data_IF_206868668426
#
_entry.id   IF_206868668426
#
_cell.length_a   1.000
_cell.length_b   1.000
_cell.length_c   1.000
_cell.angle_alpha   90.00
_cell.angle_beta   90.00
_cell.angle_gamma   90.00
#
_symmetry.space_group_name_H-M   'P 1'
#
loop_
_entity.id
_entity.type
_entity.pdbx_description
1 polymer ?
#
# COMPACT_ATOMS: atom_id res chain seq x y z
N UNK A 1 -26.73 11.28 7.10
CA UNK A 1 -24.87 11.88 6.56
C UNK A 1 -24.72 10.37 6.21
N UNK A 2 -24.00 10.65 5.06
CA UNK A 2 -23.25 9.17 4.22
C UNK A 2 -22.09 8.70 5.52
N UNK A 3 -22.30 7.38 5.62
CA UNK A 3 -20.50 6.55 6.51
C UNK A 3 -19.80 7.43 5.92
N UNK A 4 -19.65 7.06 4.71
CA UNK A 4 -18.09 8.03 4.08
C UNK A 4 -18.07 9.18 4.78
N UNK A 5 -18.68 10.21 4.78
CA UNK A 5 -18.32 11.46 5.17
C UNK A 5 -17.85 11.25 6.82
N UNK A 6 -18.90 10.83 7.63
CA UNK A 6 -18.38 10.37 9.28
C UNK A 6 -16.59 10.00 9.04
N UNK A 7 -17.01 8.62 8.51
CA UNK A 7 -15.34 8.20 8.01
C UNK A 7 -14.26 8.60 7.60
N UNK A 8 -14.66 9.95 6.79
CA UNK A 8 -13.52 10.84 6.09
C UNK A 8 -13.26 12.17 7.35
N UNK A 9 -14.30 12.40 7.95
CA UNK A 9 -14.05 13.28 9.19
C UNK A 9 -13.21 12.70 10.57
N UNK A 10 -13.50 11.76 10.80
CA UNK A 10 -12.92 10.70 12.04
C UNK A 10 -11.30 10.58 11.44
N UNK A 11 -10.98 10.01 10.33
CA UNK A 11 -9.55 9.15 9.61
C UNK A 11 -9.18 10.88 9.48
N UNK A 12 -9.48 12.01 9.40
CA UNK A 12 -8.43 13.21 9.13
C UNK A 12 -8.62 13.76 10.56
N UNK A 13 -9.20 13.29 11.07
CA UNK A 13 -9.03 13.77 12.92
C UNK A 13 -7.58 12.87 13.89
N UNK A 14 -7.29 11.54 13.46
CA UNK A 14 -6.33 10.78 13.54
C UNK A 14 -5.06 11.44 12.97
N UNK A 15 -5.22 11.87 11.57
CA UNK A 15 -4.28 12.37 11.01
C UNK A 15 -3.68 13.89 11.30
N UNK A 16 -4.67 14.30 11.87
CA UNK A 16 -3.86 15.85 12.47
C UNK A 16 -3.69 15.41 13.70
N UNK A 17 -3.98 14.60 14.30
CA UNK A 17 -3.22 14.30 15.70
C UNK A 17 -2.16 13.37 15.76
N UNK A 18 -1.78 12.57 14.27
CA UNK A 18 -0.48 12.24 14.42
C UNK A 18 0.33 13.31 13.57
N UNK A 19 -0.20 13.98 12.77
CA UNK A 19 0.70 15.45 12.85
C UNK A 19 1.56 16.16 13.66
N UNK A 20 0.28 16.26 14.82
CA UNK A 20 0.82 16.63 16.29
C UNK A 20 1.02 15.79 17.12
N UNK A 21 2.20 14.63 16.88
CA UNK A 21 2.26 14.11 17.40
C UNK A 21 2.49 12.78 18.22
N UNK A 22 1.21 12.16 18.17
CA UNK A 22 0.43 11.13 18.35
C UNK A 22 0.59 10.17 17.74
N UNK A 23 1.78 8.83 18.06
CA UNK A 23 2.11 7.68 17.70
C UNK A 23 1.44 6.71 16.68
N UNK A 24 0.22 6.64 17.89
CA UNK A 24 -0.64 5.91 17.72
C UNK A 24 -1.83 6.34 16.39
N UNK A 25 -1.90 7.31 16.42
CA UNK A 25 -3.32 7.81 15.93
C UNK A 25 -3.74 7.27 14.37
N UNK A 26 -2.21 6.86 13.42
CA UNK A 26 -2.19 6.08 12.14
C UNK A 26 -3.38 4.82 12.68
N UNK A 27 -2.89 4.40 13.78
CA UNK A 27 -3.10 3.32 13.99
C UNK A 27 -5.05 3.14 14.48
N UNK A 28 -4.79 4.22 15.28
CA UNK A 28 -6.43 4.54 15.62
C UNK A 28 -7.28 5.05 13.97
N UNK A 29 -6.87 5.73 13.49
CA UNK A 29 -7.43 6.06 12.22
C UNK A 29 -7.67 4.74 11.19
N UNK A 30 -6.75 4.09 11.60
CA UNK A 30 -7.21 2.74 10.73
C UNK A 30 -8.37 1.74 11.23
N UNK A 31 -8.03 1.53 12.48
CA UNK A 31 -9.19 1.23 13.56
C UNK A 31 -10.58 1.54 13.39
N UNK A 32 -10.47 2.89 12.97
CA UNK A 32 -11.64 3.66 12.65
C UNK A 32 -12.68 2.70 11.54
N UNK A 33 -11.96 2.81 10.37
CA UNK A 33 -11.92 2.44 9.64
C UNK A 33 -12.64 1.06 9.26
N UNK A 34 -12.04 0.03 10.49
CA UNK A 34 -12.11 -1.61 10.37
C UNK A 34 -13.33 -2.00 11.26
N UNK A 35 -13.96 -0.62 12.16
CA UNK A 35 -14.69 -0.90 13.33
C UNK A 35 -16.21 -1.67 12.56
N UNK A 36 -16.94 -2.43 12.96
CA UNK A 36 -17.90 -3.33 12.96
C UNK A 36 -18.93 -2.49 11.73
N UNK A 37 -19.01 -3.11 10.16
CA UNK A 37 -19.34 -2.67 9.12
C UNK A 37 -18.59 -1.93 8.66
N UNK A 38 -17.76 -1.25 8.99
CA UNK A 38 -17.85 0.57 8.40
C UNK A 38 -17.33 0.47 7.06
N UNK A 39 -16.37 -0.58 6.82
CA UNK A 39 -15.42 -1.11 5.86
C UNK A 39 -16.15 -1.83 4.60
N UNK A 40 -16.66 -2.67 5.23
CA UNK A 40 -17.41 -4.14 4.02
C UNK A 40 -18.67 -2.41 3.46
N UNK A 41 -19.27 -1.07 4.38
CA UNK A 41 -20.02 -0.22 3.73
C UNK A 41 -19.45 0.52 3.22
N UNK A 42 -18.55 0.78 3.39
CA UNK A 42 -17.31 1.88 2.41
C UNK A 42 -17.59 1.23 1.54
N UNK A 43 -16.96 0.04 0.87
CA UNK A 43 -16.70 -0.78 -0.41
C UNK A 43 -18.47 -1.03 -0.72
N UNK A 44 -19.30 -1.39 -0.16
CA UNK A 44 -20.44 -1.16 -1.32
C UNK A 44 -20.89 0.04 -1.41
N UNK A 45 -20.87 1.44 -0.72
CA UNK A 45 -20.98 2.30 -0.87
C UNK A 45 -20.10 3.21 -2.01
N UNK A 46 -18.89 2.45 -2.62
CA UNK A 46 -18.15 2.57 -3.61
C UNK A 46 -18.53 2.14 -4.91
N UNK A 47 -19.25 0.65 -4.79
CA UNK A 47 -19.80 0.14 -6.10
C UNK A 47 -20.78 0.34 -6.25
N UNK A 48 -22.15 1.12 -5.27
CA UNK A 48 -23.50 1.54 -5.65
C UNK A 48 -23.34 3.09 -6.44
N UNK A 49 -21.99 3.70 -6.14
CA UNK A 49 -22.09 5.27 -6.58
C UNK A 49 -21.09 5.14 -8.19
N UNK A 50 -21.90 5.44 -9.30
CA UNK A 50 -20.82 5.33 -10.45
C UNK A 50 -20.03 5.94 -10.36
N UNK A 51 -19.91 7.46 -10.07
CA UNK A 51 -19.00 8.75 -9.55
C UNK A 51 -18.14 8.35 -9.00
N UNK A 52 -18.29 7.92 -7.64
CA UNK A 52 -17.24 6.97 -6.65
C UNK A 52 -16.20 6.33 -7.36
N UNK A 53 -17.24 5.14 -7.70
CA UNK A 53 -16.18 4.07 -8.37
C UNK A 53 -15.27 5.17 -9.54
N UNK A 54 -15.89 5.44 -10.50
CA UNK A 54 -14.88 6.22 -11.06
C UNK A 54 -14.05 6.61 -10.81
N UNK A 55 -14.22 7.22 -10.06
CA UNK A 55 -12.77 8.72 -9.06
C UNK A 55 -12.08 7.47 -8.18
N UNK A 56 -12.14 6.44 -7.99
CA UNK A 56 -10.96 5.18 -7.39
C UNK A 56 -10.65 4.65 -8.26
N UNK A 57 -11.22 3.99 -9.59
CA UNK A 57 -10.88 4.03 -10.94
C UNK A 57 -9.82 4.03 -11.66
N UNK A 58 -9.20 5.90 -11.91
CA UNK A 58 -8.63 6.72 -11.99
C UNK A 58 -7.66 6.67 -11.37
N UNK A 59 -7.62 6.81 -9.68
CA UNK A 59 -6.74 6.55 -9.20
C UNK A 59 -6.04 5.19 -8.38
N UNK A 60 -6.29 3.96 -9.22
CA UNK A 60 -5.92 2.31 -9.01
C UNK A 60 -5.43 1.86 -10.22
N UNK A 61 -4.07 1.13 -9.63
CA UNK A 61 -3.25 0.79 -10.81
C UNK A 61 -2.69 -0.22 -9.99
N UNK A 62 -2.25 -1.43 -11.13
CA UNK A 62 -1.42 -2.17 -11.54
C UNK A 62 -0.11 -1.64 -10.50
N UNK A 63 0.42 -2.17 -9.28
CA UNK A 63 1.48 -1.66 -8.87
C UNK A 63 2.75 -2.84 -9.31
N UNK A 64 3.54 -1.98 -9.44
CA UNK A 64 4.75 -2.83 -10.12
C UNK A 64 5.51 -4.34 -9.54
N UNK A 65 4.99 -4.34 -8.03
CA UNK A 65 5.77 -4.71 -6.75
C UNK A 65 4.60 -5.56 -7.19
N UNK A 66 3.57 -5.88 -8.53
CA UNK A 66 2.71 -7.33 -7.89
C UNK A 66 1.51 -7.51 -7.75
N UNK A 67 0.84 -5.98 -7.01
CA UNK A 67 -0.44 -6.09 -6.46
C UNK A 67 -1.09 -5.17 -7.46
N UNK A 68 -2.25 -5.33 -6.69
CA UNK A 68 -3.54 -4.21 -6.82
C UNK A 68 -3.16 -3.12 -5.95
N UNK A 69 -2.93 -1.62 -6.45
CA UNK A 69 -2.97 -0.84 -5.69
C UNK A 69 -4.08 0.04 -5.85
N UNK A 70 -5.67 -0.18 -4.97
CA UNK A 70 -6.88 0.60 -5.37
C UNK A 70 -7.11 1.59 -3.74
N UNK A 71 -7.05 2.87 -4.64
CA UNK A 71 -7.18 3.78 -3.79
C UNK A 71 -8.52 4.41 -3.32
N UNK A 72 -8.98 3.69 -2.13
CA UNK A 72 -10.23 4.32 -1.46
C UNK A 72 -10.47 5.39 -1.37
N UNK A 73 -10.04 6.39 -0.06
CA UNK A 73 -10.45 7.59 0.48
C UNK A 73 -8.70 8.15 -0.16
N UNK A 74 -9.32 9.51 -0.39
CA UNK A 74 -8.00 10.44 -0.45
C UNK A 74 -8.02 12.20 0.10
N UNK A 75 -7.39 12.22 0.43
CA UNK A 75 -7.09 13.71 0.96
C UNK A 75 -5.90 14.65 1.08
N UNK A 76 -5.63 15.72 1.21
CA UNK A 76 -4.47 16.48 0.88
C UNK A 76 -3.51 15.76 1.83
N UNK A 77 -3.93 15.44 3.21
CA UNK A 77 -2.78 14.60 4.61
C UNK A 77 -2.70 13.36 4.56
N UNK A 78 -3.76 12.38 3.83
CA UNK A 78 -3.86 11.09 3.73
C UNK A 78 -4.58 10.59 2.19
N UNK A 79 -4.05 9.04 2.60
CA UNK A 79 -4.70 7.89 1.58
C UNK A 79 -5.06 6.70 2.19
N UNK A 80 -6.41 6.11 1.80
CA UNK A 80 -6.90 5.08 2.31
C UNK A 80 -6.34 3.74 1.26
N UNK A 81 -5.71 3.07 1.27
CA UNK A 81 -5.55 1.83 -0.05
C UNK A 81 -5.91 0.75 0.26
N UNK A 82 -6.03 -0.32 -0.39
CA UNK A 82 -6.17 -1.88 -0.42
C UNK A 82 -4.87 -1.75 -0.96
N UNK A 83 -3.98 -2.73 -0.44
CA UNK A 83 -3.20 -3.62 -1.67
C UNK A 83 -3.60 -5.16 -1.87
N UNK A 84 -3.54 -5.49 -3.15
CA UNK A 84 -4.74 -6.85 -3.14
C UNK A 84 -3.69 -7.44 -4.21
N UNK A 85 -2.86 -8.44 -3.56
CA UNK A 85 -2.09 -9.56 -4.11
C UNK A 85 -2.80 -10.87 -4.31
N UNK A 86 -2.25 -11.06 -6.06
CA UNK A 86 -3.59 -12.20 -6.66
C UNK A 86 -4.57 -12.38 -6.37
N UNK A 87 -5.43 -10.99 -6.39
CA UNK A 87 -6.83 -10.98 -6.52
C UNK A 87 -7.96 -12.21 -7.07
N UNK A 88 -9.04 -12.33 -6.57
CA UNK A 88 -9.45 -13.62 -7.54
C UNK A 88 -10.20 -13.45 -8.87
N UNK A 89 -9.03 -14.28 -9.66
CA UNK A 89 -9.28 -14.26 -11.29
C UNK A 89 -8.40 -13.79 -12.28
N UNK A 90 -7.60 -12.71 -11.30
CA UNK A 90 -6.70 -12.26 -11.99
C UNK A 90 -4.61 -12.66 -12.08
N UNK A 91 -4.32 -13.36 -12.36
CA UNK A 91 -2.87 -13.88 -12.50
C UNK A 91 -2.30 -12.58 -12.38
N UNK A 92 -1.32 -12.29 -11.26
CA UNK A 92 -1.18 -11.22 -10.77
C UNK A 92 0.38 -11.86 -11.73
N UNK A 93 1.30 -11.22 -11.98
CA UNK A 93 2.45 -11.40 -11.79
C UNK A 93 3.34 -12.12 -10.62
N UNK A 94 4.80 -13.06 -10.87
CA UNK A 94 5.10 -13.20 -9.48
C UNK A 94 6.62 -12.41 -9.93
N UNK A 95 6.22 -11.26 -8.98
CA UNK A 95 7.06 -10.36 -9.15
C UNK A 95 7.46 -10.19 -7.32
N UNK A 96 8.62 -10.42 -7.45
CA UNK A 96 9.03 -10.08 -5.95
C UNK A 96 9.25 -8.47 -5.91
N UNK A 97 8.86 -7.51 -4.59
CA UNK A 97 9.00 -6.61 -4.15
C UNK A 97 10.64 -6.37 -3.59
N UNK A 98 10.88 -5.13 -4.46
CA UNK A 98 11.86 -4.67 -4.26
C UNK A 98 12.56 -3.65 -2.75
N UNK A 99 13.36 -4.54 -2.12
CA UNK A 99 13.24 -3.22 -0.81
C UNK A 99 13.36 -1.64 -1.04
N UNK A 100 12.45 -1.18 -0.40
CA UNK A 100 12.40 -0.22 -0.21
C UNK A 100 12.04 0.98 0.99
N UNK A 101 11.92 1.75 0.78
CA UNK A 101 11.37 3.06 1.72
C UNK A 101 10.04 4.09 1.32
N UNK A 102 9.44 5.13 2.14
CA UNK A 102 8.47 5.73 1.95
C UNK A 102 8.74 6.85 1.99
N UNK A 103 7.93 8.02 1.46
CA UNK A 103 7.61 9.40 1.69
C UNK A 103 6.58 9.88 3.11
N UNK A 104 5.98 9.18 3.29
CA UNK A 104 5.12 8.77 4.37
C UNK A 104 5.15 7.81 5.79
N UNK A 105 4.69 8.45 6.73
CA UNK A 105 4.62 7.01 7.74
C UNK A 105 3.25 6.09 7.28
N UNK A 106 2.81 5.10 7.89
CA UNK A 106 1.46 4.78 7.64
C UNK A 106 1.03 3.33 8.45
N UNK A 107 0.11 3.63 8.99
CA UNK A 107 -0.18 2.42 9.94
C UNK A 107 -1.34 1.42 8.40
N UNK A 108 -1.09 -0.09 8.83
CA UNK A 108 -1.15 -1.24 8.01
C UNK A 108 -2.12 -2.20 8.68
N UNK A 109 -2.96 -2.99 8.23
CA UNK A 109 -3.72 -4.60 8.76
C UNK A 109 -3.72 -5.25 7.54
N UNK A 110 -3.75 -6.61 7.72
CA UNK A 110 -3.85 -7.71 6.45
C UNK A 110 -5.91 -8.45 6.92
N UNK A 111 -6.29 -7.68 5.97
CA UNK A 111 -7.70 -8.20 5.82
C UNK A 111 -7.98 -9.34 5.56
N UNK A 112 -7.28 -9.81 4.40
CA UNK A 112 -7.31 -11.33 4.65
C UNK A 112 -5.84 -12.45 4.37
N UNK A 113 -5.84 -13.12 3.89
CA UNK A 113 -4.68 -14.41 3.91
C UNK A 113 -3.20 -13.60 4.71
N UNK A 114 -1.97 -13.67 4.20
CA UNK A 114 -0.83 -13.79 5.06
C UNK A 114 0.37 -13.16 3.66
N UNK A 115 1.16 -12.11 4.32
CA UNK A 115 2.72 -12.10 3.49
C UNK A 115 3.80 -12.64 4.65
N UNK A 116 4.73 -12.59 4.21
CA UNK A 116 6.01 -12.09 4.95
C UNK A 116 5.94 -10.33 4.90
N UNK A 117 6.31 -10.07 6.64
CA UNK A 117 6.73 -8.54 5.99
C UNK A 117 8.56 -8.90 6.15
N UNK A 118 9.29 -7.90 5.90
CA UNK A 118 10.84 -8.01 6.09
C UNK A 118 11.51 -6.13 6.39
N UNK A 119 12.65 -6.74 7.24
CA UNK A 119 12.84 -5.20 7.14
C UNK A 119 14.56 -5.19 7.27
N UNK A 120 15.07 -4.23 6.33
CA UNK A 120 16.79 -3.99 6.22
C UNK A 120 16.86 -2.69 6.49
N UNK A 121 18.45 -2.97 7.02
CA UNK A 121 19.14 -1.95 7.27
C UNK A 121 20.52 -2.17 6.89
N UNK A 122 21.33 -0.60 6.54
CA UNK A 122 22.59 -1.05 5.97
C UNK A 122 23.35 -1.32 6.90
N UNK A 123 24.31 -2.28 6.69
CA UNK A 123 25.60 -3.21 6.98
C UNK A 123 26.90 -3.51 6.38
N UNK A 124 28.33 -3.19 6.67
CA UNK A 124 28.75 -4.14 6.08
C UNK A 124 29.01 -5.23 5.76
N UNK A 125 29.46 -6.07 4.83
CA UNK A 125 29.66 -7.29 4.51
C UNK A 125 27.86 -7.98 4.46
N UNK A 126 26.80 -7.15 4.26
CA UNK A 126 26.15 -7.71 3.86
C UNK A 126 25.86 -8.42 2.62
N UNK A 127 24.38 -8.56 2.23
CA UNK A 127 24.25 -8.78 0.31
C UNK A 127 24.65 -7.19 0.15
N UNK A 128 24.58 -7.67 -0.86
CA UNK A 128 24.35 -6.01 -2.06
C UNK A 128 23.53 -6.13 -2.92
N UNK A 129 22.94 -5.10 -2.76
CA UNK A 129 21.69 -4.32 -3.56
C UNK A 129 22.04 -3.25 -4.56
N UNK A 130 21.24 -3.50 -5.43
CA UNK A 130 21.58 -1.77 -6.77
C UNK A 130 20.45 -0.98 -6.23
N UNK A 131 20.90 0.04 -6.22
CA UNK A 131 20.48 1.44 -5.27
C UNK A 131 19.81 2.39 -6.49
N UNK A 132 18.81 2.43 -6.32
CA UNK A 132 17.91 3.27 -7.06
C UNK A 132 17.12 4.55 -6.26
N UNK A 133 16.98 5.58 -7.05
CA UNK A 133 15.87 6.40 -6.40
C UNK A 133 14.61 6.61 -7.04
N UNK A 134 13.75 6.51 -6.63
CA UNK A 134 12.46 6.61 -7.20
C UNK A 134 12.14 8.42 -7.25
N UNK A 135 11.93 8.50 -8.38
CA UNK A 135 11.33 10.11 -8.98
C UNK A 135 9.87 10.04 -9.76
N UNK A 136 9.15 10.74 -9.10
CA UNK A 136 7.94 10.63 -9.96
C UNK A 136 7.68 11.68 -10.88
N UNK A 137 6.79 11.20 -12.47
CA UNK A 137 7.37 12.10 -13.15
C UNK A 137 6.00 13.27 -12.93
N UNK A 138 6.31 14.24 -13.52
CA UNK A 138 5.17 14.98 -13.71
C UNK A 138 3.93 15.04 -14.37
N UNK A 139 3.51 14.20 -14.81
CA UNK A 139 2.19 13.75 -15.12
C UNK A 139 1.33 12.44 -13.92
N UNK A 140 2.60 12.41 -12.97
CA UNK A 140 1.64 11.49 -11.93
C UNK A 140 1.52 9.98 -12.27
N UNK A 141 1.84 10.21 -14.01
CA UNK A 141 0.91 8.67 -14.58
C UNK A 141 2.19 7.52 -14.93
N UNK A 142 3.77 7.67 -14.05
CA UNK A 142 4.65 7.23 -14.92
C UNK A 142 6.12 7.96 -13.74
N UNK A 143 6.92 7.10 -13.49
CA UNK A 143 8.04 7.07 -12.92
C UNK A 143 9.12 7.22 -13.57
N UNK A 144 10.70 7.22 -12.13
CA UNK A 144 11.94 7.03 -12.93
C UNK A 144 12.47 6.24 -11.56
N UNK A 145 13.15 5.10 -12.10
CA UNK A 145 14.20 4.94 -11.04
C UNK A 145 15.78 4.91 -11.34
N UNK A 146 16.14 5.89 -10.98
CA UNK A 146 17.56 6.38 -10.67
C UNK A 146 18.43 5.28 -10.30
N UNK A 147 19.55 5.11 -11.25
CA UNK A 147 20.58 4.59 -10.50
C UNK A 147 21.41 5.57 -9.25
N UNK A 148 21.90 5.04 -8.26
CA UNK A 148 22.42 6.17 -7.11
C UNK A 148 23.66 5.27 -6.67
N UNK A 149 23.73 3.94 -7.11
CA UNK A 149 25.37 3.12 -6.64
C UNK A 149 24.60 1.75 -5.46
N UNK A 150 25.59 1.11 -5.21
CA UNK A 150 24.96 -0.13 -4.44
C UNK A 150 25.50 0.08 -3.22
N UNK A 151 24.69 -0.70 -2.48
CA UNK A 151 24.63 -0.59 -1.19
C UNK A 151 24.47 -2.33 -0.23
N UNK A 152 25.14 -2.28 0.40
CA UNK A 152 25.14 -4.02 1.22
C UNK A 152 24.08 -3.69 2.40
N UNK A 153 22.95 -4.33 2.57
CA UNK A 153 21.66 -4.16 3.26
C UNK A 153 21.52 -5.96 4.03
N UNK A 154 21.35 -5.85 5.32
CA UNK A 154 21.22 -7.23 6.13
C UNK A 154 19.48 -7.28 6.50
N UNK A 155 19.01 -8.05 6.53
CA UNK A 155 17.89 -8.42 6.84
C UNK A 155 17.67 -8.62 8.36
N UNK A 156 16.90 -7.48 8.84
CA UNK A 156 17.16 -7.71 10.30
C UNK A 156 15.96 -7.96 11.34
N UNK A 157 14.69 -7.73 10.51
CA UNK A 157 13.60 -8.75 10.81
C UNK A 157 12.42 -9.40 9.94
N UNK A 158 12.02 -10.61 10.24
CA UNK A 158 11.15 -11.61 9.13
C UNK A 158 10.12 -12.16 9.96
N UNK A 159 9.24 -12.01 9.17
CA UNK A 159 7.72 -12.37 9.89
C UNK A 159 6.69 -12.63 9.22
N UNK A 160 6.05 -13.64 9.74
CA UNK A 160 5.08 -14.01 8.45
C UNK A 160 3.38 -13.29 9.45
N UNK A 161 3.20 -12.16 8.64
CA UNK A 161 1.99 -11.49 9.26
C UNK A 161 0.47 -12.13 8.55
N UNK A 162 0.02 -12.80 9.63
CA UNK A 162 -1.33 -13.15 8.98
C UNK A 162 -2.84 -12.04 9.56
N UNK A 163 -3.55 -13.45 8.76
CA UNK A 163 -5.31 -12.16 8.86
C UNK A 163 -5.23 -11.29 10.45
N UNK A 164 -5.60 -10.28 10.47
CA UNK A 164 -5.67 -9.44 11.40
C UNK A 164 -4.65 -8.77 12.13
N UNK A 165 -3.82 -9.38 11.64
CA UNK A 165 -1.97 -8.54 12.00
C UNK A 165 -2.05 -7.14 11.63
N UNK A 166 -1.65 -6.05 12.36
CA UNK A 166 -1.71 -5.12 12.30
C UNK A 166 -0.07 -4.38 12.96
N UNK A 167 0.44 -3.02 11.93
CA UNK A 167 1.40 -2.30 12.37
C UNK A 167 1.42 -0.82 11.51
N UNK A 168 1.98 -0.53 12.70
CA UNK A 168 2.69 0.75 11.79
C UNK A 168 4.16 1.10 11.41
N UNK A 169 4.42 2.24 10.79
CA UNK A 169 5.58 1.90 10.10
C UNK A 169 6.22 3.05 9.92
N UNK A 170 7.14 3.57 9.96
CA UNK A 170 8.03 4.95 9.57
C UNK A 170 8.59 4.97 8.37
N UNK A 171 8.17 5.76 7.63
CA UNK A 171 8.84 6.62 6.06
C UNK A 171 10.35 5.61 6.14
N UNK A 172 11.37 6.16 7.37
CA UNK A 172 12.77 5.58 7.34
C UNK A 172 12.85 3.93 6.99
N UNK A 173 11.86 3.47 7.27
CA UNK A 173 11.86 1.75 7.22
C UNK A 173 12.23 1.20 6.41
N UNK A 174 13.67 0.61 5.32
CA UNK A 174 13.58 -0.19 4.20
C UNK A 174 13.06 -1.30 4.53
N UNK A 175 12.14 -1.73 4.07
CA UNK A 175 11.47 -3.19 4.04
C UNK A 175 10.95 -3.33 2.45
N UNK A 176 10.39 -5.05 2.76
CA UNK A 176 9.54 -5.52 1.28
C UNK A 176 8.73 -6.44 2.16
N UNK A 177 7.14 -6.61 1.24
CA UNK A 177 6.40 -7.61 1.33
C UNK A 177 6.58 -8.50 0.76
N UNK A 178 6.85 -9.76 0.70
CA UNK A 178 6.78 -11.13 -0.07
C UNK A 178 5.34 -11.81 0.22
N UNK A 179 4.73 -11.93 -0.69
CA UNK A 179 3.20 -12.33 -0.49
C UNK A 179 3.00 -14.18 -0.30
N UNK A 180 2.57 -14.58 0.45
CA UNK A 180 2.57 -15.96 0.36
C UNK A 180 1.80 -16.69 -1.56
N UNK A 181 2.39 -16.56 -2.81
CA UNK A 181 2.23 -17.14 -3.46
C UNK A 181 0.98 -18.17 -3.53
N UNK A 182 0.74 -18.74 -2.41
CA UNK A 182 -0.73 -20.09 -2.54
C UNK A 182 -1.44 -19.23 -1.86
N UNK A 183 -1.76 -18.02 -1.00
CA UNK A 183 -2.56 -17.50 -0.81
C UNK A 183 -2.87 -15.88 -1.29
N UNK A 184 -4.33 -15.77 -1.64
CA UNK A 184 -4.70 -14.25 -1.86
C UNK A 184 -4.51 -13.57 -0.61
N UNK A 185 -3.42 -12.56 -0.61
CA UNK A 185 -3.57 -11.45 0.63
C UNK A 185 -4.15 -10.16 0.21
N UNK A 186 -4.97 -9.36 1.01
CA UNK A 186 -5.04 -8.46 1.26
C UNK A 186 -4.74 -7.06 2.22
N UNK A 187 -4.25 -6.44 2.40
CA UNK A 187 -4.06 -5.16 3.18
C UNK A 187 -4.92 -4.04 3.07
N UNK A 188 -5.30 -3.16 4.26
CA UNK A 188 -5.60 -1.72 4.32
C UNK A 188 -4.46 -1.09 4.97
N UNK A 189 -3.97 -0.21 4.22
CA UNK A 189 -3.27 0.53 4.47
C UNK A 189 -3.90 2.26 4.54
N UNK A 190 -3.29 2.76 5.80
CA UNK A 190 -3.43 4.18 5.96
C UNK A 190 -2.12 4.74 5.74
N UNK A 191 -2.15 5.60 4.91
CA UNK A 191 -0.92 6.84 4.67
C UNK A 191 -1.30 8.05 5.60
N UNK A 192 -0.02 8.79 6.09
CA UNK A 192 -0.55 9.52 7.20
C UNK A 192 -0.03 11.07 5.66
N UNK A 193 0.59 12.23 6.21
CA UNK A 193 0.75 13.02 5.40
C UNK A 193 2.17 13.35 4.87
N UNK A 194 2.74 13.82 3.91
CA UNK A 194 3.89 12.95 2.84
C UNK A 194 5.25 13.93 3.42
N UNK A 195 6.13 13.45 4.16
CA UNK A 195 7.27 13.97 4.14
C UNK A 195 8.47 14.18 3.62
N UNK A 196 9.37 15.23 3.57
CA UNK A 196 10.25 15.45 2.74
C UNK A 196 11.53 14.22 2.60
N UNK A 197 11.13 13.08 2.69
CA UNK A 197 11.85 11.70 2.36
C UNK A 197 12.00 11.49 1.17
N UNK A 198 13.25 10.89 0.57
CA UNK A 198 13.29 10.13 -0.59
C UNK A 198 13.21 9.03 -0.66
N UNK A 199 12.42 8.57 -1.51
CA UNK A 199 12.37 7.08 -2.10
C UNK A 199 13.49 6.44 -2.23
N UNK A 200 14.07 5.67 -1.74
CA UNK A 200 15.16 4.52 -2.14
C UNK A 200 14.28 3.16 -2.34
N UNK A 201 14.54 2.59 -3.74
CA UNK A 201 14.77 1.12 -3.66
C UNK A 201 16.13 0.58 -4.05
N UNK A 202 15.89 -0.67 -3.73
CA UNK A 202 17.15 -1.58 -3.76
C UNK A 202 16.56 -2.69 -4.57
N UNK A 203 17.19 -3.21 -5.26
CA UNK A 203 17.07 -4.75 -6.20
C UNK A 203 18.01 -5.41 -5.77
N UNK A 204 17.92 -6.84 -6.08
CA UNK A 204 18.88 -8.05 -5.94
C UNK A 204 19.13 -8.04 -7.21
N UNK A 205 18.61 -7.74 -8.10
CA UNK A 205 19.24 -7.77 -9.93
C UNK A 205 19.42 -6.17 -10.57
N UNK A 206 20.15 -5.77 -11.19
CA UNK A 206 20.14 -5.16 -11.76
C UNK A 206 18.75 -4.72 -12.59
N UNK A 207 18.09 -3.30 -12.29
CA UNK A 207 16.64 -3.31 -13.06
C UNK A 207 17.33 -2.95 -14.30
N UNK A 208 17.18 -3.37 -15.66
CA UNK A 208 17.12 -3.26 -17.07
C UNK A 208 15.84 -2.12 -17.25
N UNK A 209 15.77 -0.82 -16.61
CA UNK A 209 14.83 0.14 -16.68
C UNK A 209 14.58 0.73 -17.71
N UNK A 210 13.37 0.68 -18.29
CA UNK A 210 13.11 1.96 -19.41
C UNK A 210 13.37 3.23 -18.24
N UNK A 211 13.76 4.26 -19.59
CA UNK A 211 14.03 5.73 -18.73
C UNK A 211 12.42 6.17 -17.95
N UNK A 212 11.98 5.78 -18.07
CA UNK A 212 10.39 5.89 -18.01
C UNK A 212 9.32 4.94 -17.77
N UNK A 213 8.92 4.76 -16.25
CA UNK A 213 7.97 3.04 -16.79
C UNK A 213 6.43 3.68 -16.22
N UNK A 214 5.60 3.56 -17.04
CA UNK A 214 3.96 3.86 -16.79
C UNK A 214 3.61 3.19 -15.52
N UNK A 215 2.83 3.79 -14.81
CA UNK A 215 1.90 2.71 -14.25
C UNK A 215 0.91 2.39 -15.03
N UNK A 216 0.33 1.05 -14.92
CA UNK A 216 -1.01 0.63 -15.54
C UNK A 216 -2.06 0.69 -14.76
N UNK A 217 -3.06 1.14 -15.43
CA UNK A 217 -4.42 1.52 -14.80
C UNK A 217 -4.88 0.33 -14.27
N UNK A 218 -5.79 0.10 -13.47
CA UNK A 218 -6.73 -0.60 -12.97
C UNK A 218 -7.74 -0.46 -14.34
N UNK A 219 -8.29 -1.87 -14.91
CA UNK A 219 -9.60 -1.33 -15.59
C UNK A 219 -10.99 -1.26 -14.79
N UNK A 220 -12.07 -0.99 -14.88
CA UNK A 220 -13.15 -0.85 -14.20
C UNK A 220 -13.81 -2.21 -14.11
N UNK A 221 -13.59 -3.33 -14.74
CA UNK A 221 -13.84 -4.74 -14.48
C UNK A 221 -12.97 -5.01 -13.26
N UNK A 222 -11.61 -5.04 -13.41
CA UNK A 222 -11.00 -5.89 -12.59
C UNK A 222 -10.65 -4.99 -11.11
N UNK A 223 -11.19 -3.62 -11.42
CA UNK A 223 -11.31 -2.61 -10.09
C UNK A 223 -12.99 -3.86 -9.16
N UNK A 224 -13.58 -3.60 -9.99
CA UNK A 224 -15.06 -4.14 -9.58
C UNK A 224 -15.22 -5.54 -8.65
N UNK A 225 -14.26 -6.51 -9.80
CA UNK A 225 -14.13 -7.76 -8.96
C UNK A 225 -12.90 -7.80 -7.85
N UNK A 226 -11.84 -7.09 -7.82
CA UNK A 226 -11.16 -6.59 -6.48
C UNK A 226 -12.44 -6.52 -5.24
N UNK A 227 -13.07 -5.14 -5.69
CA UNK A 227 -14.06 -4.87 -4.74
C UNK A 227 -15.08 -5.59 -3.86
N UNK A 228 -15.20 -5.96 -5.06
CA UNK A 228 -16.79 -7.41 -4.42
C UNK A 228 -15.87 -8.17 -4.10
N UNK A 229 -14.92 -9.54 -4.16
CA UNK A 229 -14.22 -9.67 -3.99
C UNK A 229 -13.99 -9.47 -2.38
N UNK A 230 -13.26 -8.35 -1.77
CA UNK A 230 -13.63 -7.85 -0.38
C UNK A 230 -14.48 -7.61 0.17
N UNK A 231 -15.79 -7.15 -0.32
CA UNK A 231 -17.06 -6.78 0.26
C UNK A 231 -17.33 -8.02 0.70
N UNK A 232 -17.10 -9.54 -0.02
CA UNK A 232 -17.65 -10.60 0.36
C UNK A 232 -16.66 -11.68 1.19
N UNK A 233 -16.00 -10.53 2.37
CA UNK A 233 -14.98 -11.76 3.20
C UNK A 233 -15.84 -11.98 4.38
N UNK A 234 -15.80 -13.01 5.26
CA UNK A 234 -17.04 -13.40 5.55
C UNK A 234 -16.66 -13.07 7.33
N UNK A 235 -15.58 -12.71 7.35
CA UNK A 235 -15.42 -11.87 8.94
C UNK A 235 -15.31 -10.55 8.97
N UNK A 236 -15.62 -9.84 8.25
CA UNK A 236 -15.84 -8.67 7.86
C UNK A 236 -17.36 -8.08 7.87
N UNK A 237 -18.42 -8.74 8.33
CA UNK A 237 -19.28 -9.00 8.38
C UNK A 237 -20.04 -9.40 10.41
#
# INVERSE_FOLDING_TARGET
MSVITGLEREVAGCVRDYANGSQEALADGLSAVLAARVFPRLVQDILDDEARFATVARRSVWHPNGFAKIVLLTAPDYRLRLHAWRGAGVAAPEVQENVHNHRWDFATTIVTGAYWHQEFQAAEGGETFFGYRYQAAGDRRSYQLVPVGDRDLRCIFAARLPQGARYTMSNKVLHKVVPDFAESAVSLVLEGPPLPTEVDVYAQNELGLAPVVPFVPLTPEALGHQLTAVASLPHLH
#
